data_IF_848168743007
#
_entry.id   IF_848168743007
#
_cell.length_a   1.000
_cell.length_b   1.000
_cell.length_c   1.000
_cell.angle_alpha   90.00
_cell.angle_beta   90.00
_cell.angle_gamma   90.00
#
_symmetry.space_group_name_H-M   'P 1'
#
loop_
_entity.id
_entity.type
_entity.pdbx_description
1 polymer ?
#
# COMPACT_ATOMS: atom_id res chain seq x y z
N UNK A 1 8.71 7.21 -3.27
CA UNK A 1 9.85 7.73 -2.05
C UNK A 1 9.18 9.44 -2.14
N UNK A 2 8.46 9.73 -1.06
CA UNK A 2 7.51 10.78 -0.41
C UNK A 2 5.92 10.40 0.09
N UNK A 3 6.07 9.09 0.77
CA UNK A 3 4.67 8.87 1.12
C UNK A 3 3.72 8.62 -0.11
N UNK A 4 3.69 7.86 -1.22
CA UNK A 4 3.34 7.55 -2.25
C UNK A 4 3.36 6.06 -2.53
N UNK A 5 2.25 5.04 -2.59
CA UNK A 5 2.23 3.99 -2.70
C UNK A 5 2.39 3.39 -1.18
N UNK A 6 1.44 3.87 -0.36
CA UNK A 6 1.59 3.48 1.05
C UNK A 6 -0.35 3.28 1.44
N UNK A 7 -0.75 2.05 1.61
CA UNK A 7 -2.15 2.73 2.14
C UNK A 7 -2.39 1.64 3.52
N UNK A 8 -3.24 2.36 4.53
CA UNK A 8 -3.51 1.59 5.67
C UNK A 8 -5.19 0.93 5.22
N UNK A 9 -5.07 -0.18 5.42
CA UNK A 9 -6.26 -1.22 5.40
C UNK A 9 -6.76 -1.47 6.56
N UNK A 10 -7.90 -1.79 6.70
CA UNK A 10 -8.88 -1.70 8.03
C UNK A 10 -9.55 -3.12 8.42
N UNK A 11 -10.32 -3.34 6.90
CA UNK A 11 -11.18 -4.43 6.80
C UNK A 11 -10.24 -5.22 5.82
N UNK A 12 -10.71 -6.77 5.72
CA UNK A 12 -10.19 -7.80 4.67
C UNK A 12 -10.73 -7.63 3.23
N UNK A 13 -11.97 -7.20 3.31
CA UNK A 13 -12.90 -6.36 1.99
C UNK A 13 -11.73 -5.59 1.24
N UNK A 14 -11.09 -4.61 1.93
CA UNK A 14 -10.52 -3.37 1.14
C UNK A 14 -9.09 -4.31 0.64
N UNK A 15 -8.66 -5.66 1.01
CA UNK A 15 -7.48 -5.72 0.96
C UNK A 15 -6.86 -5.87 -0.62
N UNK A 16 -7.96 -6.31 -1.45
CA UNK A 16 -7.87 -6.36 -2.88
C UNK A 16 -8.21 -4.97 -3.79
N UNK A 17 -8.76 -4.16 -3.65
CA UNK A 17 -8.85 -2.97 -4.13
C UNK A 17 -7.89 -1.92 -3.87
N UNK A 18 -7.35 -1.88 -2.49
CA UNK A 18 -6.16 -1.13 -2.47
C UNK A 18 -4.97 -1.57 -2.35
N UNK A 19 -4.58 -3.33 -2.83
CA UNK A 19 -3.57 -3.60 -3.23
C UNK A 19 -3.51 -3.61 -4.35
N UNK A 20 -4.06 -3.24 -5.44
CA UNK A 20 -4.29 -3.22 -6.56
C UNK A 20 -4.31 -2.31 -6.97
N UNK A 21 -4.67 -0.87 -6.45
CA UNK A 21 -4.22 0.41 -6.67
C UNK A 21 -3.31 0.88 -6.00
N UNK A 22 -2.09 0.37 -5.30
CA UNK A 22 -1.10 0.04 -4.61
C UNK A 22 0.27 0.03 -5.51
N UNK A 23 -0.12 -1.30 -5.81
CA UNK A 23 1.17 -1.85 -7.15
C UNK A 23 0.63 -0.58 -8.21
N UNK A 24 -0.63 0.02 -8.94
CA UNK A 24 -0.40 0.07 -10.05
C UNK A 24 -0.06 1.75 -10.12
N UNK A 25 0.02 2.36 -8.95
CA UNK A 25 0.84 3.44 -8.38
C UNK A 25 2.54 3.48 -8.71
N UNK A 26 2.89 2.09 -7.97
CA UNK A 26 3.80 2.17 -7.71
C UNK A 26 4.63 1.82 -9.40
N UNK A 27 3.92 0.87 -9.80
CA UNK A 27 4.45 0.53 -11.20
C UNK A 27 4.51 2.24 -11.95
N UNK A 28 3.23 3.10 -12.21
CA UNK A 28 3.76 4.05 -12.63
C UNK A 28 4.31 5.27 -12.19
N UNK A 29 4.44 4.97 -10.90
CA UNK A 29 5.72 5.68 -10.29
C UNK A 29 7.27 5.71 -10.40
N UNK A 30 7.55 4.47 -9.92
CA UNK A 30 8.72 4.06 -9.67
C UNK A 30 9.19 2.98 -10.93
N UNK A 31 8.50 2.29 -11.83
CA UNK A 31 8.68 1.03 -12.91
C UNK A 31 7.90 0.10 -12.34
N UNK A 32 8.26 -0.45 -10.90
CA UNK A 32 7.89 -1.58 -10.26
C UNK A 32 6.49 -1.57 -9.59
N UNK A 33 6.06 -2.09 -9.65
CA UNK A 33 4.70 -2.68 -8.96
C UNK A 33 4.79 -3.74 -7.52
N UNK A 34 6.20 -3.99 -7.69
CA UNK A 34 5.77 -4.94 -6.27
C UNK A 34 5.88 -3.77 -5.29
N UNK A 35 4.84 -4.72 -4.01
CA UNK A 35 4.21 -4.02 -3.10
C UNK A 35 4.28 -5.78 -1.92
N UNK A 36 4.56 -5.13 -0.72
CA UNK A 36 4.45 -5.52 0.50
C UNK A 36 3.46 -5.44 1.77
N UNK A 37 3.13 -6.01 2.75
CA UNK A 37 2.12 -5.71 3.54
C UNK A 37 2.80 -5.88 4.72
N UNK A 38 2.67 -4.87 5.59
CA UNK A 38 2.78 -5.10 7.17
C UNK A 38 2.03 -4.70 8.23
N UNK A 39 2.44 -4.95 9.28
CA UNK A 39 1.24 -4.51 10.55
C UNK A 39 1.26 -3.36 10.95
N UNK A 40 0.31 -2.65 10.35
CA UNK A 40 0.12 -1.00 10.89
C UNK A 40 0.38 -1.46 12.70
N UNK A 41 0.79 -0.17 12.95
CA UNK A 41 1.12 0.45 13.97
C UNK A 41 0.46 1.72 14.33
N UNK A 42 -0.63 1.91 15.20
CA UNK A 42 -1.77 3.13 14.83
C UNK A 42 -0.43 3.87 16.05
N UNK A 43 -0.49 4.03 17.43
CA UNK A 43 0.54 4.76 17.98
C UNK A 43 2.28 4.06 17.93
N UNK A 44 2.81 4.21 17.35
CA UNK A 44 4.08 3.44 17.32
C UNK A 44 5.47 4.93 18.32
N UNK A 45 5.41 4.32 19.52
CA UNK A 45 6.33 5.03 20.32
C UNK A 45 7.16 3.77 20.99
#
# INVERSE_FOLDING_TARGET
GGGRGMRIVWKEEEIEGQFSTAGEEAQRAFGNGAIYMEKYLVEPR
#
